data_IF_716964664155
#
_entry.id   IF_716964664155
#
_cell.length_a   1.000
_cell.length_b   1.000
_cell.length_c   1.000
_cell.angle_alpha   90.00
_cell.angle_beta   90.00
_cell.angle_gamma   90.00
#
_symmetry.space_group_name_H-M   'P 1'
#
loop_
_entity.id
_entity.type
_entity.pdbx_description
1 polymer ?
#
# COMPACT_ATOMS: atom_id res chain seq x y z
N UNK A 1 58.02 5.19 -55.73
CA UNK A 1 57.18 6.58 -54.26
C UNK A 1 56.58 5.77 -53.23
N UNK A 2 57.53 5.88 -52.35
CA UNK A 2 57.28 5.49 -50.73
C UNK A 2 56.00 5.42 -50.19
N UNK A 3 55.42 4.69 -49.86
CA UNK A 3 54.28 4.43 -48.86
C UNK A 3 54.67 3.58 -47.22
N UNK A 4 55.47 4.30 -46.75
CA UNK A 4 55.45 3.68 -44.84
C UNK A 4 54.07 3.65 -44.37
N UNK A 5 54.01 2.41 -44.07
CA UNK A 5 52.94 2.18 -43.19
C UNK A 5 53.25 1.67 -41.58
N UNK A 6 52.90 3.03 -40.96
CA UNK A 6 53.14 2.91 -39.25
C UNK A 6 52.24 2.22 -38.94
N UNK A 7 52.12 1.10 -37.72
CA UNK A 7 51.54 0.08 -37.52
C UNK A 7 50.91 1.49 -36.39
N UNK A 8 49.31 1.31 -36.61
CA UNK A 8 48.27 1.73 -35.91
C UNK A 8 48.41 1.20 -34.73
N UNK A 9 48.87 1.73 -33.72
CA UNK A 9 48.89 1.59 -31.83
C UNK A 9 47.42 0.91 -31.73
N UNK A 10 46.76 0.63 -31.83
CA UNK A 10 45.31 0.27 -31.25
C UNK A 10 45.57 0.12 -29.39
N UNK A 11 45.08 1.67 -28.91
CA UNK A 11 44.83 1.36 -27.76
C UNK A 11 43.74 0.40 -27.07
N UNK A 12 44.02 -0.21 -26.00
CA UNK A 12 43.01 -1.37 -25.45
C UNK A 12 41.80 -0.74 -24.80
N UNK A 13 40.87 -0.76 -25.05
CA UNK A 13 39.58 0.12 -24.41
C UNK A 13 39.56 -0.44 -23.35
N UNK A 14 39.70 0.33 -22.21
CA UNK A 14 39.61 -0.18 -20.72
C UNK A 14 38.08 0.22 -19.65
N UNK A 15 37.85 -1.29 -19.64
CA UNK A 15 37.02 -1.21 -19.01
C UNK A 15 35.78 -0.96 -18.28
N UNK A 16 34.79 -0.63 -19.07
CA UNK A 16 33.36 -0.54 -18.69
C UNK A 16 32.41 -1.52 -19.15
N UNK A 17 32.56 -2.81 -19.51
CA UNK A 17 31.57 -3.82 -19.70
C UNK A 17 31.84 -5.41 -19.04
N UNK A 18 32.00 -4.67 -17.80
CA UNK A 18 32.15 -5.78 -16.52
C UNK A 18 30.88 -5.80 -15.41
N UNK A 19 30.79 -4.94 -15.35
CA UNK A 19 29.20 -4.56 -14.26
C UNK A 19 28.46 -5.15 -14.53
N UNK A 20 28.34 -5.68 -13.71
CA UNK A 20 26.70 -6.34 -13.53
C UNK A 20 25.58 -5.65 -13.73
N UNK A 21 24.67 -5.69 -13.82
CA UNK A 21 22.91 -5.04 -13.86
C UNK A 21 23.21 -4.33 -12.41
N UNK A 22 22.92 -4.60 -11.47
CA UNK A 22 22.58 -4.35 -10.08
C UNK A 22 24.03 -3.93 -9.62
N UNK A 23 25.07 -3.72 -10.19
CA UNK A 23 26.60 -3.09 -9.57
C UNK A 23 26.43 -1.51 -10.45
N UNK A 24 25.80 -1.73 -12.01
CA UNK A 24 25.46 -0.66 -12.44
C UNK A 24 24.40 0.21 -12.08
N UNK A 25 23.39 -0.49 -11.21
CA UNK A 25 22.34 -0.12 -10.52
C UNK A 25 22.63 0.89 -9.27
N UNK A 26 23.77 0.05 -8.26
CA UNK A 26 24.04 0.27 -7.08
C UNK A 26 24.81 1.81 -7.17
N UNK A 27 25.54 2.37 -8.48
CA UNK A 27 26.39 3.73 -8.49
C UNK A 27 25.44 4.45 -8.13
N UNK A 28 24.22 4.51 -8.49
CA UNK A 28 23.28 6.22 -8.37
C UNK A 28 22.03 5.86 -7.40
N UNK A 29 22.20 4.83 -6.46
CA UNK A 29 21.74 4.66 -5.24
C UNK A 29 22.39 5.71 -4.43
N UNK A 30 21.33 5.76 -3.45
CA UNK A 30 21.44 6.20 -1.95
C UNK A 30 21.82 5.11 -1.07
N UNK A 31 23.06 5.37 -0.22
CA UNK A 31 23.75 4.25 0.91
C UNK A 31 22.90 4.98 1.77
N UNK A 32 22.10 3.78 2.28
CA UNK A 32 21.27 4.21 3.62
C UNK A 32 22.01 3.34 4.89
N UNK A 33 22.59 2.79 4.79
CA UNK A 33 23.22 1.56 6.04
C UNK A 33 24.82 2.30 6.39
N UNK A 34 25.30 2.98 5.44
CA UNK A 34 26.20 3.45 5.53
C UNK A 34 27.60 2.90 5.41
N UNK A 35 27.39 1.16 4.83
CA UNK A 35 28.34 0.10 4.39
C UNK A 35 27.84 0.29 3.05
N UNK A 36 27.16 0.56 2.68
CA UNK A 36 26.77 0.13 1.13
C UNK A 36 26.05 -1.37 1.14
N UNK A 37 25.38 -1.78 2.19
CA UNK A 37 25.41 -2.71 2.27
C UNK A 37 23.39 -2.20 2.19
N UNK A 38 22.66 -1.48 2.18
CA UNK A 38 20.83 -1.31 1.98
C UNK A 38 21.30 0.20 1.02
N UNK A 39 21.13 -0.10 -0.16
CA UNK A 39 20.79 1.10 -1.56
C UNK A 39 19.72 1.51 -1.78
N UNK A 40 19.42 2.80 -1.78
CA UNK A 40 17.86 3.07 -2.00
C UNK A 40 17.70 4.11 -3.26
N UNK A 41 16.73 3.77 -4.23
CA UNK A 41 16.25 4.92 -5.11
C UNK A 41 14.97 5.08 -5.61
N UNK A 42 14.90 6.15 -5.02
CA UNK A 42 13.26 6.40 -4.75
C UNK A 42 12.74 6.65 -6.32
N UNK A 43 11.10 5.77 -6.59
CA UNK A 43 10.95 6.03 -7.60
C UNK A 43 9.78 6.67 -7.67
N UNK A 44 8.99 7.20 -6.55
CA UNK A 44 8.08 8.10 -6.35
C UNK A 44 8.03 8.71 -4.89
N UNK A 45 8.28 10.19 -4.69
CA UNK A 45 7.95 10.66 -3.36
C UNK A 45 7.04 10.31 -2.57
N UNK A 46 7.70 9.75 -1.27
CA UNK A 46 6.10 10.01 -0.42
C UNK A 46 5.66 11.20 0.78
N UNK A 47 5.11 11.79 1.26
CA UNK A 47 4.64 12.53 1.88
C UNK A 47 4.58 12.35 3.66
N UNK A 48 4.86 13.59 4.09
CA UNK A 48 4.93 13.30 5.70
C UNK A 48 6.35 13.02 6.98
N UNK A 49 5.82 11.98 7.75
CA UNK A 49 7.02 11.79 8.13
C UNK A 49 7.64 10.55 7.84
N UNK A 50 8.61 9.84 8.52
CA UNK A 50 9.38 9.24 8.02
C UNK A 50 8.76 7.34 8.81
N UNK A 51 8.33 6.66 8.85
CA UNK A 51 8.06 5.28 9.09
C UNK A 51 9.07 5.31 10.86
N UNK A 52 8.61 5.54 11.48
CA UNK A 52 8.83 5.39 13.46
C UNK A 52 9.46 3.80 13.27
N UNK A 53 10.79 3.52 13.96
CA UNK A 53 10.80 2.18 15.10
C UNK A 53 9.28 2.16 15.63
N UNK A 54 9.35 0.36 15.51
CA UNK A 54 8.25 -0.42 16.10
C UNK A 54 6.91 0.20 15.31
N UNK A 55 6.74 1.24 13.81
CA UNK A 55 5.60 1.15 13.28
C UNK A 55 5.28 -0.06 12.85
N UNK A 56 3.72 0.00 12.55
CA UNK A 56 3.03 -1.48 11.48
C UNK A 56 2.99 -0.40 10.73
N UNK A 57 3.36 -1.30 9.57
CA UNK A 57 3.20 -0.61 7.93
C UNK A 57 2.82 -1.17 7.06
N UNK A 58 2.09 -0.95 5.96
CA UNK A 58 1.37 -1.47 4.99
C UNK A 58 1.95 -1.51 3.63
N UNK A 59 2.51 -2.42 3.23
CA UNK A 59 3.59 -2.37 1.90
C UNK A 59 3.21 -3.42 0.80
N UNK A 60 3.04 -2.89 -0.43
CA UNK A 60 3.34 -3.89 -1.36
C UNK A 60 4.98 -4.01 -1.87
N UNK A 61 5.17 -5.03 -2.00
CA UNK A 61 6.43 -5.04 -2.37
C UNK A 61 6.44 -5.91 -3.63
N UNK A 62 7.94 -6.78 -4.46
CA UNK A 62 8.42 -7.37 -4.98
C UNK A 62 9.94 -7.77 -5.11
N UNK A 63 10.22 -8.66 -4.75
CA UNK A 63 11.63 -9.29 -4.81
C UNK A 63 12.16 -9.97 -6.12
N UNK A 64 13.49 -9.73 -6.12
CA UNK A 64 14.58 -10.02 -7.84
C UNK A 64 15.38 -10.19 -7.51
N UNK A 65 16.19 -11.61 -8.12
CA UNK A 65 17.47 -11.85 -8.49
C UNK A 65 17.48 -11.53 -9.32
N UNK A 66 19.23 -11.04 -9.57
CA UNK A 66 19.79 -10.79 -10.86
C UNK A 66 19.59 -11.24 -12.16
N UNK A 67 19.70 -10.58 -12.86
CA UNK A 67 19.10 -11.56 -14.18
C UNK A 67 17.57 -12.59 -14.85
N UNK A 68 16.68 -12.82 -13.22
CA UNK A 68 15.45 -12.69 -13.20
C UNK A 68 14.42 -11.79 -13.72
N UNK A 69 13.43 -11.63 -14.38
CA UNK A 69 12.47 -10.83 -14.86
C UNK A 69 11.71 -11.10 -13.76
N UNK A 70 11.31 -12.60 -13.35
CA UNK A 70 10.36 -12.90 -12.31
C UNK A 70 10.33 -13.23 -11.01
N UNK A 71 9.76 -12.03 -10.10
CA UNK A 71 9.81 -11.70 -8.74
C UNK A 71 10.36 -13.07 -7.99
N UNK A 72 10.83 -13.68 -7.03
CA UNK A 72 10.83 -14.80 -6.37
C UNK A 72 10.15 -14.42 -5.13
N UNK A 73 9.70 -13.44 -4.69
CA UNK A 73 8.82 -13.10 -3.55
C UNK A 73 8.10 -12.05 -3.74
N UNK A 74 6.87 -11.71 -3.95
CA UNK A 74 5.91 -10.87 -4.19
C UNK A 74 4.32 -10.62 -3.30
N UNK A 75 3.87 -9.79 -3.08
CA UNK A 75 2.81 -9.44 -2.22
C UNK A 75 1.49 -8.91 -3.06
N UNK A 76 2.50 -8.54 -4.20
CA UNK A 76 1.32 -7.41 -5.13
C UNK A 76 -0.22 -8.47 -5.44
N UNK A 77 0.09 -9.52 -5.47
CA UNK A 77 -1.30 -10.42 -5.93
C UNK A 77 -2.22 -10.12 -4.96
N UNK A 78 -2.35 -9.84 -3.79
CA UNK A 78 -2.60 -10.11 -2.85
C UNK A 78 -3.77 -8.74 -2.84
N UNK A 79 -5.04 -8.84 -2.90
CA UNK A 79 -6.08 -7.59 -3.11
C UNK A 79 -6.02 -6.99 -2.06
N UNK A 80 -5.97 -7.49 -1.06
CA UNK A 80 -5.76 -6.62 0.39
C UNK A 80 -4.18 -6.62 0.88
N UNK A 81 -3.21 -5.67 1.12
CA UNK A 81 -1.98 -5.72 1.82
C UNK A 81 -1.76 -6.09 3.07
N UNK A 82 -1.23 -6.63 4.09
CA UNK A 82 -1.22 -7.12 5.19
C UNK A 82 -0.42 -5.87 6.06
N UNK A 83 -0.87 -5.77 7.19
CA UNK A 83 -0.19 -5.05 7.90
C UNK A 83 0.83 -5.25 8.68
N UNK A 84 2.00 -5.24 8.63
CA UNK A 84 2.98 -5.91 9.44
C UNK A 84 3.80 -5.30 10.49
N UNK A 85 3.85 -5.05 11.56
CA UNK A 85 4.97 -4.95 12.60
C UNK A 85 6.50 -4.80 12.18
N UNK A 86 7.58 -3.80 12.25
CA UNK A 86 8.43 -3.62 12.08
C UNK A 86 9.50 -4.76 13.60
N UNK A 87 10.37 -5.41 13.18
CA UNK A 87 10.67 -5.86 14.35
C UNK A 87 10.56 -7.29 14.53
N UNK A 88 8.58 -7.63 14.28
CA UNK A 88 8.05 -8.88 14.37
C UNK A 88 7.88 -9.67 13.33
N UNK A 89 7.05 -8.90 12.05
CA UNK A 89 6.30 -9.23 10.93
C UNK A 89 7.59 -9.25 9.57
N UNK A 90 8.13 -8.00 9.74
CA UNK A 90 9.26 -8.11 8.71
C UNK A 90 10.88 -8.13 9.09
N UNK A 91 10.91 -9.68 9.45
CA UNK A 91 12.36 -10.24 9.34
C UNK A 91 13.85 -10.23 8.90
N UNK A 92 13.36 -9.39 7.64
CA UNK A 92 14.43 -8.78 6.67
C UNK A 92 14.61 -7.79 7.02
N UNK A 93 16.25 -7.78 7.15
CA UNK A 93 17.17 -7.35 7.97
C UNK A 93 17.27 -5.39 7.18
N UNK A 94 17.55 -5.68 5.69
CA UNK A 94 17.81 -4.67 4.93
C UNK A 94 16.62 -4.12 4.36
N UNK A 95 15.28 -4.85 4.33
CA UNK A 95 13.59 -4.73 4.32
C UNK A 95 13.17 -3.61 5.41
N UNK A 96 13.68 -4.16 6.45
CA UNK A 96 13.36 -3.27 7.88
C UNK A 96 13.99 -1.29 8.10
N UNK A 97 15.41 -1.99 7.44
CA UNK A 97 16.28 -0.59 6.95
C UNK A 97 15.49 0.12 6.43
N UNK A 98 15.46 0.21 5.36
CA UNK A 98 14.68 0.23 3.83
C UNK A 98 13.52 0.62 4.31
N UNK A 99 12.26 0.61 4.86
CA UNK A 99 10.94 0.88 5.70
C UNK A 99 10.98 2.01 6.23
N UNK A 100 12.15 2.05 7.17
CA UNK A 100 12.14 3.30 7.88
C UNK A 100 13.05 4.72 7.29
N UNK A 101 13.49 4.24 6.13
CA UNK A 101 13.68 5.09 5.48
C UNK A 101 12.88 5.57 4.51
N UNK A 102 11.34 5.29 4.57
CA UNK A 102 10.30 5.59 3.55
C UNK A 102 9.33 7.01 4.41
N UNK A 103 8.57 7.45 3.14
CA UNK A 103 7.35 7.94 3.37
C UNK A 103 6.23 7.56 3.00
N UNK A 104 5.25 8.10 3.46
CA UNK A 104 3.94 7.21 3.44
C UNK A 104 3.66 7.51 1.95
N UNK A 105 3.40 6.87 1.22
CA UNK A 105 3.12 7.03 -0.58
C UNK A 105 4.05 6.39 -1.19
N UNK A 106 5.50 6.28 -0.46
CA UNK A 106 6.56 6.38 -1.63
C UNK A 106 6.90 5.33 -2.14
N UNK A 107 7.40 5.07 -3.58
CA UNK A 107 7.66 3.83 -4.03
C UNK A 107 8.79 4.29 -4.49
N UNK A 108 9.72 3.23 -3.58
CA UNK A 108 11.26 3.05 -3.81
C UNK A 108 12.27 1.62 -4.16
N UNK A 109 13.34 1.77 -4.61
CA UNK A 109 13.98 0.44 -5.31
C UNK A 109 15.01 0.31 -3.84
N UNK A 110 15.06 -1.13 -3.70
CA UNK A 110 16.13 -1.14 -2.60
C UNK A 110 17.08 -2.63 -2.96
N UNK A 111 18.53 -2.23 -3.66
CA UNK A 111 19.57 -3.34 -3.45
C UNK A 111 19.86 -3.41 -1.93
N UNK A 112 19.60 -5.02 -1.56
CA UNK A 112 20.28 -5.54 -0.21
C UNK A 112 21.43 -6.67 -0.45
N UNK A 113 22.26 -6.04 0.18
CA UNK A 113 23.77 -7.14 0.09
C UNK A 113 23.35 -8.23 0.65
N UNK A 114 24.44 -9.09 0.48
CA UNK A 114 23.92 -10.73 1.34
C UNK A 114 23.72 -10.67 3.00
N UNK A 115 24.87 -9.74 3.76
CA UNK A 115 24.97 -9.47 4.96
C UNK A 115 23.39 -8.51 5.67
N UNK A 116 22.32 -8.18 4.52
CA UNK A 116 21.28 -7.21 4.78
C UNK A 116 20.03 -8.42 4.40
N UNK A 117 20.40 -9.79 3.47
CA UNK A 117 19.23 -10.50 3.14
C UNK A 117 19.77 -11.33 3.41
N UNK A 118 19.81 -12.71 2.52
CA UNK A 118 20.07 -14.29 3.17
C UNK A 118 21.32 -14.32 3.56
N UNK A 119 21.97 -13.84 3.45
CA UNK A 119 23.56 -14.48 4.11
C UNK A 119 24.19 -15.09 2.82
N UNK A 120 24.96 -15.68 3.40
CA UNK A 120 26.42 -16.71 3.17
C UNK A 120 25.81 -17.65 2.90
N UNK A 121 24.52 -18.36 3.35
CA UNK A 121 23.49 -19.48 3.02
C UNK A 121 22.38 -19.23 1.86
N UNK A 122 22.23 -18.76 1.99
CA UNK A 122 20.65 -17.78 0.71
C UNK A 122 19.71 -18.40 1.59
N UNK A 123 18.75 -19.04 0.60
CA UNK A 123 17.27 -19.94 0.90
C UNK A 123 16.96 -21.28 -0.27
N UNK A 124 18.01 -21.97 -0.57
CA UNK A 124 17.99 -23.11 -1.62
C UNK A 124 16.73 -23.36 -1.76
N UNK A 125 16.09 -23.75 -2.51
CA UNK A 125 16.75 -23.81 -4.17
C UNK A 125 16.25 -22.26 -4.61
N UNK A 126 15.83 -21.31 -4.18
CA UNK A 126 15.54 -20.04 -4.55
C UNK A 126 16.11 -19.09 -4.68
N UNK A 127 17.11 -19.06 -3.46
CA UNK A 127 17.67 -17.79 -3.33
C UNK A 127 18.90 -18.39 -3.35
N UNK A 128 20.25 -18.08 -3.79
CA UNK A 128 21.92 -18.88 -4.18
C UNK A 128 22.04 -17.75 -3.17
N UNK A 129 23.29 -18.85 -2.12
CA UNK A 129 24.57 -18.27 -1.61
C UNK A 129 25.08 -16.55 -1.89
N UNK A 130 24.92 -15.73 -0.89
CA UNK A 130 25.97 -14.34 -1.19
C UNK A 130 24.88 -13.78 -2.37
N UNK A 131 23.64 -14.02 -2.63
CA UNK A 131 22.86 -13.00 -3.55
C UNK A 131 22.55 -11.66 -2.76
N UNK A 132 23.31 -10.45 -3.80
CA UNK A 132 21.98 -9.27 -3.53
C UNK A 132 21.02 -9.42 -4.23
N UNK A 133 20.10 -9.00 -3.60
CA UNK A 133 18.21 -8.91 -4.08
C UNK A 133 18.34 -7.45 -4.23
N UNK A 134 17.17 -7.41 -4.99
CA UNK A 134 16.63 -6.05 -5.45
C UNK A 134 14.91 -6.28 -5.17
N UNK A 135 14.11 -5.11 -4.16
CA UNK A 135 13.39 -5.02 -3.72
C UNK A 135 12.65 -3.77 -4.63
N UNK A 136 11.72 -3.67 -5.16
CA UNK A 136 10.87 -2.92 -5.39
C UNK A 136 9.59 -2.82 -4.06
N UNK A 137 9.47 -1.78 -3.34
CA UNK A 137 8.64 -1.75 -2.07
C UNK A 137 7.32 -0.59 -2.17
N UNK A 138 6.70 -0.53 -2.13
CA UNK A 138 5.24 1.17 -2.12
C UNK A 138 4.97 0.67 -0.42
N UNK A 139 5.31 1.73 0.49
CA UNK A 139 4.64 2.23 1.55
C UNK A 139 3.43 2.63 1.13
N UNK A 140 2.25 2.24 1.34
CA UNK A 140 1.19 2.61 1.70
C UNK A 140 0.45 3.72 2.65
N UNK A 141 1.21 2.87 3.56
CA UNK A 141 0.99 3.83 5.19
C UNK A 141 1.38 2.60 5.78
N UNK A 142 1.46 3.69 7.32
CA UNK A 142 1.71 3.07 8.62
C UNK A 142 1.43 3.64 9.81
N UNK A 143 1.00 2.78 11.03
CA UNK A 143 0.41 3.49 12.16
C UNK A 143 2.39 3.81 13.13
N UNK A 144 2.27 4.73 13.53
CA UNK A 144 2.71 4.87 14.55
C UNK A 144 3.24 3.73 15.89
N UNK A 145 4.14 3.79 17.00
CA UNK A 145 4.10 2.83 17.62
C UNK A 145 3.00 3.18 18.82
N UNK A 146 2.76 4.64 19.25
CA UNK A 146 1.42 5.00 19.81
C UNK A 146 0.26 4.31 19.22
N UNK A 147 0.05 4.44 18.30
CA UNK A 147 -1.28 3.86 16.67
C UNK A 147 -1.34 2.68 16.80
N UNK A 148 -0.53 1.75 16.58
CA UNK A 148 -0.16 0.55 16.65
C UNK A 148 -0.87 0.39 18.29
N UNK A 149 -0.21 0.25 18.96
CA UNK A 149 -0.61 -0.15 20.37
C UNK A 149 -2.23 0.20 20.75
N UNK A 150 -2.60 1.30 20.50
CA UNK A 150 -3.93 1.67 20.59
C UNK A 150 -4.91 0.58 19.93
N UNK A 151 -4.26 0.49 18.53
CA UNK A 151 -5.14 -0.86 17.76
C UNK A 151 -4.95 -1.67 18.28
N UNK A 152 -3.71 -2.73 18.73
CA UNK A 152 -3.71 -3.88 19.33
C UNK A 152 -4.53 -4.27 20.94
N UNK A 153 -4.50 -3.24 21.27
CA UNK A 153 -5.65 -2.70 22.54
C UNK A 153 -6.90 -2.89 22.35
N UNK A 154 -7.51 -1.94 21.05
CA UNK A 154 -8.93 -2.09 20.95
C UNK A 154 -9.13 -3.80 20.41
N UNK A 155 -8.28 -3.60 19.46
CA UNK A 155 -8.73 -5.42 19.04
C UNK A 155 -8.68 -6.92 19.91
N UNK A 156 -7.82 -6.68 20.83
CA UNK A 156 -7.98 -7.56 22.42
C UNK A 156 -9.50 -7.41 23.06
N UNK A 157 -9.29 -5.54 23.29
CA UNK A 157 -10.90 -5.43 24.37
C UNK A 157 -11.98 -6.06 23.58
N UNK A 158 -12.16 -6.01 22.61
CA UNK A 158 -13.53 -6.08 21.71
C UNK A 158 -13.61 -7.82 21.92
N UNK A 159 -12.33 -9.01 21.52
CA UNK A 159 -12.09 -9.87 21.75
C UNK A 159 -12.72 -9.95 23.35
N UNK A 160 -12.26 -9.52 24.39
CA UNK A 160 -12.70 -9.88 25.60
C UNK A 160 -14.17 -9.23 25.67
N UNK A 161 -14.94 -8.51 25.36
CA UNK A 161 -16.11 -7.86 25.10
C UNK A 161 -16.51 -9.14 24.58
N UNK A 162 -16.66 -9.61 23.64
CA UNK A 162 -17.33 -10.82 23.39
C UNK A 162 -17.45 -11.93 23.74
N UNK A 163 -16.48 -12.06 24.59
CA UNK A 163 -16.79 -13.05 25.56
C UNK A 163 -17.45 -13.57 26.95
N UNK A 164 -17.43 -11.76 27.32
CA UNK A 164 -18.25 -11.67 28.50
C UNK A 164 -19.40 -12.09 28.56
N UNK A 165 -20.01 -12.66 29.56
CA UNK A 165 -21.50 -13.23 29.82
C UNK A 165 -21.80 -12.16 30.76
N UNK A 166 -21.99 -11.04 30.35
CA UNK A 166 -22.58 -9.76 31.49
C UNK A 166 -24.19 -10.77 31.95
N UNK A 167 -24.52 -10.16 33.11
CA UNK A 167 -25.87 -9.99 33.61
C UNK A 167 -26.86 -9.29 33.01
N UNK A 168 -27.97 -9.33 32.77
CA UNK A 168 -29.14 -8.64 32.26
C UNK A 168 -28.94 -7.04 32.36
N UNK A 169 -28.90 -6.51 33.99
CA UNK A 169 -28.46 -5.10 34.35
C UNK A 169 -27.39 -4.54 33.99
N UNK A 170 -26.17 -5.38 33.28
CA UNK A 170 -24.81 -4.82 32.83
C UNK A 170 -24.70 -4.28 30.69
N UNK A 171 -26.03 -5.54 30.58
CA UNK A 171 -25.83 -6.04 29.10
C UNK A 171 -25.59 -4.28 28.40
N UNK A 172 -26.24 -3.32 28.79
CA UNK A 172 -26.11 -2.17 28.39
C UNK A 172 -24.33 -1.24 28.36
N UNK A 173 -24.25 -2.04 29.31
CA UNK A 173 -22.59 -1.51 29.60
C UNK A 173 -21.92 -1.70 28.85
N UNK A 174 -22.18 -3.22 28.86
CA UNK A 174 -20.93 -4.24 27.44
C UNK A 174 -20.93 -3.42 26.12
N UNK A 175 -22.11 -3.33 26.01
CA UNK A 175 -22.84 -2.91 24.73
C UNK A 175 -21.84 -1.22 24.23
N UNK A 176 -22.39 -0.56 25.59
CA UNK A 176 -21.86 0.48 24.85
C UNK A 176 -20.18 1.26 24.97
N UNK A 177 -19.38 0.01 25.73
CA UNK A 177 -18.22 -0.37 26.09
C UNK A 177 -17.61 -0.96 24.02
N UNK A 178 -18.24 -1.92 23.58
CA UNK A 178 -18.09 -2.75 22.24
C UNK A 178 -18.70 -1.21 21.33
N UNK A 179 -19.75 -0.75 21.41
CA UNK A 179 -19.99 0.74 20.60
C UNK A 179 -18.48 1.42 20.27
N UNK A 180 -18.18 1.76 21.38
CA UNK A 180 -16.88 2.85 21.32
C UNK A 180 -15.84 2.14 20.57
N UNK A 181 -15.40 0.27 21.25
CA UNK A 181 -14.60 0.11 20.26
C UNK A 181 -14.79 -0.04 18.96
N UNK A 182 -15.36 -0.67 18.69
CA UNK A 182 -15.97 -1.00 17.07
C UNK A 182 -16.08 0.09 16.50
N UNK A 183 -16.51 1.50 16.80
CA UNK A 183 -16.08 2.76 16.33
C UNK A 183 -14.92 2.99 15.95
N UNK A 184 -13.92 2.82 16.91
CA UNK A 184 -12.28 3.05 16.79
C UNK A 184 -12.01 1.97 16.02
N UNK A 185 -11.82 0.50 16.28
CA UNK A 185 -11.45 0.00 14.87
C UNK A 185 -12.10 0.37 13.35
N UNK A 186 -13.44 0.83 13.34
CA UNK A 186 -14.13 0.99 11.86
C UNK A 186 -13.35 2.10 11.58
N UNK A 187 -12.28 3.18 12.74
CA UNK A 187 -12.08 4.60 12.43
C UNK A 187 -10.75 4.12 11.74
N UNK A 188 -10.01 2.68 12.53
CA UNK A 188 -8.31 2.82 12.30
C UNK A 188 -8.53 1.75 11.24
N UNK A 189 -9.42 1.55 10.66
CA UNK A 189 -9.48 0.48 9.16
C UNK A 189 -9.56 1.64 8.08
N UNK A 190 -10.14 2.18 8.75
CA UNK A 190 -10.40 3.54 7.13
C UNK A 190 -9.29 3.95 6.81
N UNK A 191 -8.18 4.66 8.05
CA UNK A 191 -6.91 4.99 8.18
C UNK A 191 -5.49 3.99 7.40
N UNK A 192 -6.24 2.89 7.42
CA UNK A 192 -5.63 1.97 7.19
C UNK A 192 -5.72 1.27 5.71
N UNK A 193 -6.18 2.00 5.21
CA UNK A 193 -6.83 1.64 3.56
C UNK A 193 -7.82 0.64 3.14
N UNK A 194 -8.78 0.13 4.51
CA UNK A 194 -9.04 -1.35 4.57
C UNK A 194 -10.57 -1.14 4.97
N UNK A 195 -11.07 -0.93 3.63
CA UNK A 195 -12.65 0.09 3.71
C UNK A 195 -13.31 -1.28 3.69
N UNK A 196 -12.97 -2.75 3.06
CA UNK A 196 -14.27 -4.13 3.53
C UNK A 196 -14.27 -4.35 5.35
N UNK A 197 -12.73 -3.94 5.96
CA UNK A 197 -12.87 -4.61 7.62
C UNK A 197 -13.62 -3.51 8.19
N UNK A 198 -13.20 -1.71 8.03
CA UNK A 198 -14.21 -0.88 8.35
C UNK A 198 -15.09 -0.92 8.16
N UNK A 199 -16.05 -1.34 6.95
CA UNK A 199 -17.32 -1.11 6.65
C UNK A 199 -17.71 -2.56 7.74
N UNK A 200 -17.60 -2.96 8.06
CA UNK A 200 -17.65 -4.79 9.00
C UNK A 200 -17.72 -3.98 10.29
N UNK A 201 -17.41 -3.47 10.94
CA UNK A 201 -17.18 -2.98 11.69
C UNK A 201 -18.55 -1.92 12.50
N UNK A 202 -18.18 -1.16 11.21
CA UNK A 202 -19.36 0.34 11.03
C UNK A 202 -20.54 -0.50 11.39
N UNK A 203 -20.87 -1.67 10.36
CA UNK A 203 -21.64 -2.36 10.72
C UNK A 203 -22.29 -2.68 11.92
N UNK A 204 -21.16 -3.74 12.43
CA UNK A 204 -21.07 -4.09 13.73
C UNK A 204 -22.10 -2.66 14.67
N UNK A 205 -21.10 -1.52 14.69
CA UNK A 205 -21.22 -0.47 15.68
C UNK A 205 -22.50 -0.18 15.37
N UNK A 206 -23.58 -0.15 13.86
CA UNK A 206 -24.92 0.09 13.39
C UNK A 206 -26.09 -1.36 14.50
N UNK A 207 -25.21 -2.31 14.26
CA UNK A 207 -26.49 -3.21 15.15
C UNK A 207 -26.24 -2.78 16.45
N UNK A 208 -25.82 -2.30 17.18
CA UNK A 208 -26.08 -1.73 18.08
C UNK A 208 -26.82 -0.35 18.21
N UNK A 209 -26.20 0.62 18.10
CA UNK A 209 -27.20 1.66 17.63
C UNK A 209 -27.14 2.27 15.78
N UNK A 210 -28.27 2.25 15.63
CA UNK A 210 -28.92 1.64 14.51
C UNK A 210 -28.68 3.66 13.94
N UNK A 211 -28.74 4.19 14.77
CA UNK A 211 -28.95 5.70 14.52
C UNK A 211 -27.65 6.76 14.36
N UNK A 212 -26.64 5.93 15.16
CA UNK A 212 -24.90 6.38 15.48
C UNK A 212 -24.41 7.06 14.22
N UNK A 213 -24.19 8.50 14.09
CA UNK A 213 -24.26 9.11 13.04
C UNK A 213 -22.52 8.79 12.76
N UNK A 214 -21.84 8.84 13.47
CA UNK A 214 -20.33 8.30 13.14
C UNK A 214 -20.04 6.91 12.44
N UNK A 215 -20.80 5.88 12.95
CA UNK A 215 -20.81 5.05 12.51
C UNK A 215 -21.24 5.01 10.85
N UNK A 216 -22.62 5.87 10.89
CA UNK A 216 -23.34 6.05 9.20
C UNK A 216 -22.34 6.76 8.39
N UNK A 217 -21.51 7.67 9.17
CA UNK A 217 -20.77 8.00 8.09
C UNK A 217 -19.40 7.44 7.96
N UNK A 218 -18.35 6.49 8.39
CA UNK A 218 -17.94 5.71 8.60
C UNK A 218 -18.07 4.38 7.11
N UNK A 219 -18.78 4.09 8.07
CA UNK A 219 -19.51 3.18 6.42
C UNK A 219 -20.00 3.62 5.24
N UNK A 220 -20.18 5.09 5.18
CA UNK A 220 -20.22 5.87 4.03
C UNK A 220 -19.08 6.01 3.33
N UNK A 221 -17.85 6.56 3.94
CA UNK A 221 -16.54 6.35 3.79
C UNK A 221 -15.89 5.37 3.24
N UNK A 222 -16.35 3.73 3.88
CA UNK A 222 -15.56 2.97 3.48
C UNK A 222 -16.30 2.62 1.86
N UNK A 223 -17.35 2.22 2.29
CA UNK A 223 -18.35 1.79 0.66
C UNK A 223 -17.97 3.06 -0.26
N UNK A 224 -17.97 4.29 -0.15
CA UNK A 224 -16.89 5.09 -1.10
C UNK A 224 -15.61 4.73 -1.53
N UNK A 225 -14.95 4.22 -0.78
CA UNK A 225 -13.42 3.61 -1.41
C UNK A 225 -13.51 2.01 -1.49
N UNK A 226 -14.43 1.48 -1.55
CA UNK A 226 -15.32 0.28 -2.44
C UNK A 226 -15.76 0.41 -3.56
N UNK A 227 -16.14 1.76 -3.98
CA UNK A 227 -16.25 1.88 -5.27
C UNK A 227 -18.25 1.66 -4.86
N UNK A 228 -18.95 1.41 -3.87
CA UNK A 228 -20.20 0.67 -3.61
C UNK A 228 -20.81 2.19 -3.62
N UNK A 229 -20.94 2.90 -4.66
CA UNK A 229 -21.47 4.51 -4.61
C UNK A 229 -22.76 4.74 -3.82
N UNK A 230 -24.22 3.62 -4.38
CA UNK A 230 -25.39 3.94 -3.54
C UNK A 230 -25.51 2.99 -2.33
N UNK A 231 -24.69 1.97 -1.86
CA UNK A 231 -24.49 2.15 -0.10
C UNK A 231 -23.88 3.01 0.24
N UNK A 232 -22.83 3.98 -0.38
CA UNK A 232 -22.13 5.06 0.31
C UNK A 232 -23.33 6.34 1.02
N UNK A 233 -24.40 6.59 -0.45
CA UNK A 233 -25.04 7.07 -0.38
C UNK A 233 -25.74 6.74 0.64
N UNK A 234 -27.04 5.95 0.63
CA UNK A 234 -27.50 5.37 2.15
C UNK A 234 -26.77 5.64 3.34
N UNK A 235 -25.77 5.43 3.63
CA UNK A 235 -25.25 5.84 4.90
C UNK A 235 -25.34 6.98 4.90
N UNK A 236 -24.62 7.91 4.10
CA UNK A 236 -24.42 9.29 4.21
C UNK A 236 -25.84 10.39 4.52
N UNK A 237 -26.55 9.90 3.78
CA UNK A 237 -27.76 10.83 3.75
C UNK A 237 -28.70 10.16 4.86
N UNK A 238 -28.74 9.07 5.86
CA UNK A 238 -28.77 9.07 7.33
C UNK A 238 -27.93 9.21 7.80
N UNK A 239 -27.11 9.18 7.93
CA UNK A 239 -26.05 10.31 8.66
C UNK A 239 -26.47 12.07 8.66
N UNK A 240 -26.54 11.98 7.48
CA UNK A 240 -26.58 13.54 7.50
C UNK A 240 -28.16 14.03 8.41
N UNK A 241 -29.53 13.26 7.96
CA UNK A 241 -30.55 13.03 8.87
C UNK A 241 -30.30 13.58 10.90
N UNK A 242 -29.17 12.44 10.79
CA UNK A 242 -29.20 12.62 12.67
C UNK A 242 -28.18 13.61 12.97
N UNK A 243 -27.40 14.19 11.90
CA UNK A 243 -26.67 15.74 12.17
C UNK A 243 -26.58 16.69 10.79
N UNK A 244 -27.73 17.22 10.34
CA UNK A 244 -27.87 17.97 9.20
C UNK A 244 -26.35 18.98 9.06
N UNK A 245 -26.45 20.06 9.90
CA UNK A 245 -25.34 20.84 10.24
C UNK A 245 -23.74 20.52 10.36
N UNK A 246 -23.50 18.89 9.94
CA UNK A 246 -22.02 18.71 9.96
C UNK A 246 -21.33 18.67 9.14
N UNK A 247 -20.49 19.58 8.80
CA UNK A 247 -19.15 19.71 7.56
C UNK A 247 -19.03 18.37 7.00
N UNK A 248 -18.37 18.21 7.71
CA UNK A 248 -17.64 16.55 7.56
C UNK A 248 -18.65 15.71 6.53
N UNK A 249 -19.61 15.28 7.17
CA UNK A 249 -20.57 14.76 6.33
C UNK A 249 -21.00 15.63 4.93
N UNK A 250 -21.39 16.48 5.24
CA UNK A 250 -21.76 17.37 4.00
C UNK A 250 -20.55 17.78 2.83
N UNK A 251 -19.11 17.82 2.89
CA UNK A 251 -18.16 17.52 2.30
C UNK A 251 -17.83 16.16 1.97
N UNK A 252 -18.43 15.06 2.26
CA UNK A 252 -17.86 13.82 1.62
C UNK A 252 -19.41 13.40 1.04
N UNK A 253 -20.59 13.63 1.50
CA UNK A 253 -21.65 14.01 0.47
C UNK A 253 -21.12 14.71 -0.89
N UNK A 254 -20.50 15.52 -0.80
CA UNK A 254 -20.00 16.49 -1.95
C UNK A 254 -19.10 15.09 -2.94
N UNK A 255 -18.28 14.99 -2.19
CA UNK A 255 -17.07 13.88 -2.50
C UNK A 255 -17.85 12.82 -3.83
N UNK A 256 -18.58 12.13 -2.45
CA UNK A 256 -19.44 10.97 -3.62
C UNK A 256 -20.34 11.29 -5.08
N UNK A 257 -20.64 12.61 -4.79
CA UNK A 257 -21.43 12.84 -5.81
C UNK A 257 -20.42 13.55 -6.87
N UNK A 258 -18.97 14.12 -6.63
CA UNK A 258 -18.39 13.84 -7.77
C UNK A 258 -17.62 12.68 -8.20
N UNK A 259 -17.62 11.40 -7.67
CA UNK A 259 -16.73 10.14 -7.69
C UNK A 259 -17.84 9.52 -8.08
N UNK A 260 -19.65 9.68 -8.12
CA UNK A 260 -20.09 8.99 -8.95
C UNK A 260 -20.17 9.48 -10.24
N UNK A 261 -20.15 10.90 -10.38
CA UNK A 261 -20.45 11.62 -12.11
C UNK A 261 -19.09 10.81 -12.80
N UNK A 262 -17.89 11.20 -12.08
CA UNK A 262 -16.45 10.81 -12.95
C UNK A 262 -16.75 9.09 -13.53
N UNK A 263 -17.66 8.27 -12.34
CA UNK A 263 -17.67 7.24 -12.60
C UNK A 263 -18.67 6.38 -13.96
N UNK A 264 -19.74 7.62 -14.19
CA UNK A 264 -20.83 7.56 -15.18
C UNK A 264 -20.33 7.98 -16.19
N UNK A 265 -19.39 8.91 -16.47
CA UNK A 265 -18.70 9.14 -17.54
C UNK A 265 -17.90 8.48 -18.10
N UNK A 266 -17.22 8.03 -17.30
CA UNK A 266 -16.24 6.77 -17.63
C UNK A 266 -16.53 5.29 -18.63
N UNK A 267 -17.89 5.21 -17.79
CA UNK A 267 -18.74 4.16 -18.14
C UNK A 267 -19.30 4.34 -19.92
N UNK A 268 -19.73 5.44 -19.60
CA UNK A 268 -20.12 6.55 -20.93
C UNK A 268 -19.47 6.24 -22.03
N UNK A 269 -18.16 6.82 -21.93
CA UNK A 269 -16.69 6.75 -22.45
C UNK A 269 -16.36 5.12 -23.35
N UNK A 270 -16.16 4.46 -22.07
CA UNK A 270 -16.37 2.87 -22.56
C UNK A 270 -17.36 2.40 -23.41
N UNK A 271 -18.26 2.71 -22.95
CA UNK A 271 -19.83 2.20 -24.04
C UNK A 271 -19.36 3.24 -25.37
N UNK A 272 -19.18 4.15 -25.64
CA UNK A 272 -18.92 4.71 -26.88
C UNK A 272 -17.97 4.57 -27.91
N UNK A 273 -16.77 3.57 -27.01
CA UNK A 273 -15.86 3.08 -27.50
C UNK A 273 -16.19 1.85 -27.90
N UNK A 274 -17.05 0.96 -26.88
CA UNK A 274 -17.23 -0.43 -27.40
C UNK A 274 -18.15 -0.39 -28.71
N UNK A 275 -19.27 0.47 -29.07
CA UNK A 275 -20.19 0.60 -29.85
C UNK A 275 -19.64 1.15 -31.00
N UNK A 276 -18.35 1.92 -30.78
CA UNK A 276 -18.05 3.02 -32.01
C UNK A 276 -17.77 1.95 -33.22
N UNK A 277 -17.94 2.35 -34.59
CA UNK A 277 -18.31 1.71 -35.61
C UNK A 277 -16.61 1.47 -36.14
N UNK A 278 -16.49 0.13 -36.29
CA UNK A 278 -14.92 -0.16 -36.99
C UNK A 278 -15.16 0.84 -38.59
N UNK A 279 -14.38 1.85 -38.26
CA UNK A 279 -14.39 2.54 -39.55
C UNK A 279 -12.95 1.61 -40.24
N UNK A 280 -13.71 0.21 -40.90
CA UNK A 280 -13.15 0.11 -42.41
C UNK A 280 -11.90 0.90 -42.76
N UNK A 281 -10.70 0.85 -42.09
CA UNK A 281 -10.00 1.38 -43.41
C UNK A 281 -10.56 1.19 -45.08
N UNK A 282 -11.26 2.21 -45.45
CA UNK A 282 -11.38 2.31 -46.82
C UNK A 282 -11.75 3.69 -47.32
N UNK A 283 -10.91 4.54 -47.59
CA UNK A 283 -10.87 4.57 -49.32
C UNK A 283 -9.45 5.67 -49.75
N UNK A 284 -8.83 5.10 -50.64
CA UNK A 284 -8.52 6.21 -52.22
C UNK A 284 -6.59 6.95 -51.70
N UNK A 285 -6.06 5.89 -52.31
CA UNK A 285 -5.14 6.87 -53.63
C UNK A 285 -5.05 5.56 -54.32
N UNK A 286 -5.56 6.06 -55.91
CA UNK A 286 -5.45 7.34 -57.07
C UNK A 286 -4.40 7.27 -57.44
N UNK A 287 -3.98 6.77 -58.58
CA UNK A 287 -3.97 6.78 -59.85
C UNK A 287 -4.25 5.79 -60.72
#
# INVERSE_FOLDING_TARGET
>A
MSASSRPRNEMPWSGADSWSPYERLSQRMLDISGDRGVLKDVIREGAGDLVTPDASVLVKYSGYLEHMDKPFDSNCYRKTPRLMKLGEDITLWGMELGLLSMRRGELARFLFKPTYAYGTLGCPPLIPPNSTILFEIELLDFLDSAESDKFCALSAALRLLHRRLAPPEEQHLVESAKLLVLLNLSFSYLKLDRPATALRYGEQALIIDQRNAKALFRCGQASILLTEYEQARDFLVRAQKEQPFNHDINNELRKLASYYRDYVDKEKEMCQRMFAPFENGSVAGGH
#
